data_IF_813576405181
#
_entry.id   IF_813576405181
#
_cell.length_a   1.000
_cell.length_b   1.000
_cell.length_c   1.000
_cell.angle_alpha   90.00
_cell.angle_beta   90.00
_cell.angle_gamma   90.00
#
_symmetry.space_group_name_H-M   'P 1'
#
loop_
_entity.id
_entity.type
_entity.pdbx_description
1 polymer ?
#
# COMPACT_ATOMS: atom_id res chain seq x y z
N UNK A 1 -7.03 9.34 11.89
CA UNK A 1 -5.90 8.91 11.42
C UNK A 1 -5.23 8.00 11.94
N UNK A 2 -4.42 6.92 11.73
CA UNK A 2 -3.91 5.82 11.98
C UNK A 2 -2.49 6.21 11.48
N UNK A 3 -1.46 5.46 12.19
CA UNK A 3 -0.06 4.86 11.40
C UNK A 3 -0.07 3.76 11.29
N UNK A 4 0.07 3.39 10.13
CA UNK A 4 0.01 1.97 9.03
C UNK A 4 1.52 1.75 8.85
N UNK A 5 2.07 0.21 9.03
CA UNK A 5 3.35 0.65 9.04
C UNK A 5 3.17 -1.48 8.46
N UNK A 6 3.77 -1.44 6.97
CA UNK A 6 3.86 -2.58 5.91
C UNK A 6 4.95 -2.79 6.24
N UNK A 7 5.84 -3.94 6.45
CA UNK A 7 6.56 -4.47 6.64
C UNK A 7 7.06 -5.76 5.26
N UNK A 8 8.49 -5.41 5.03
CA UNK A 8 8.79 -6.98 4.44
C UNK A 8 8.75 -8.17 4.85
N UNK A 9 8.75 -9.38 4.63
CA UNK A 9 8.88 -10.71 4.51
C UNK A 9 9.96 -11.77 4.07
N UNK A 10 10.24 -12.27 4.47
CA UNK A 10 11.92 -13.04 3.65
C UNK A 10 11.40 -13.71 2.51
N UNK A 11 9.88 -13.39 1.85
CA UNK A 11 10.17 -14.02 0.43
C UNK A 11 8.76 -12.71 -0.23
N UNK A 12 9.36 -11.75 0.29
CA UNK A 12 8.45 -10.25 0.03
C UNK A 12 9.00 -8.64 0.35
N UNK A 13 9.39 -8.30 -0.64
CA UNK A 13 10.25 -7.13 -0.79
C UNK A 13 9.27 -6.11 -0.64
N UNK A 14 8.70 -5.56 0.60
CA UNK A 14 7.52 -4.69 0.60
C UNK A 14 7.33 -3.43 -0.19
N UNK A 15 8.48 -2.69 -0.04
CA UNK A 15 8.97 -1.30 -0.29
C UNK A 15 8.60 -1.52 -1.88
N UNK A 16 8.98 -3.02 -2.90
CA UNK A 16 9.54 -2.74 -4.08
C UNK A 16 8.03 -2.91 -4.52
N UNK A 17 7.34 -4.12 -3.80
CA UNK A 17 5.74 -4.08 -4.00
C UNK A 17 4.88 -3.14 -3.88
N UNK A 18 5.04 -2.26 -3.34
CA UNK A 18 4.05 -0.97 -2.85
C UNK A 18 4.63 -0.18 -4.52
N UNK A 19 5.73 0.43 -4.40
CA UNK A 19 6.15 1.29 -5.53
C UNK A 19 5.23 0.77 -6.69
N UNK A 20 5.77 -1.12 -7.27
CA UNK A 20 4.39 -1.12 -8.40
C UNK A 20 3.13 -1.13 -7.72
N UNK A 21 2.56 -1.49 -6.92
CA UNK A 21 1.17 -1.07 -6.72
C UNK A 21 0.49 0.21 -7.28
N UNK A 22 1.39 1.09 -6.69
CA UNK A 22 1.42 2.53 -6.95
C UNK A 22 1.27 2.95 -8.39
N UNK A 23 2.50 2.60 -9.16
CA UNK A 23 2.63 2.83 -10.84
C UNK A 23 1.23 1.98 -11.17
N UNK A 24 0.99 0.50 -11.01
CA UNK A 24 -0.32 -0.13 -11.31
C UNK A 24 -1.68 0.31 -11.20
N UNK A 25 -1.50 1.07 -9.89
CA UNK A 25 -3.03 1.90 -9.77
C UNK A 25 -2.97 3.26 -10.48
N UNK A 26 -2.45 3.91 -11.07
CA UNK A 26 -2.48 5.22 -12.04
C UNK A 26 -3.45 5.21 -13.33
N UNK A 27 -3.53 3.56 -12.79
CA UNK A 27 -4.25 3.17 -14.61
C UNK A 27 -5.58 2.82 -13.75
N UNK A 28 -6.92 3.59 -14.45
CA UNK A 28 -7.96 3.14 -13.74
C UNK A 28 -8.78 1.71 -13.89
N UNK A 29 -8.58 1.54 -15.13
CA UNK A 29 -9.23 0.17 -15.63
C UNK A 29 -8.19 -1.34 -14.76
N UNK A 30 -7.12 -1.23 -13.98
CA UNK A 30 -6.52 -2.17 -13.10
C UNK A 30 -6.68 -1.76 -11.77
N UNK A 31 -7.05 -0.36 -11.11
CA UNK A 31 -7.07 -0.13 -9.95
C UNK A 31 -8.37 -1.32 -9.16
N UNK A 32 -9.63 -1.94 -9.27
CA UNK A 32 -9.59 -2.85 -8.73
C UNK A 32 -8.93 -4.05 -8.53
N UNK A 33 -8.39 -4.35 -9.36
CA UNK A 33 -7.91 -5.71 -9.25
C UNK A 33 -6.18 -5.54 -8.25
N UNK A 34 -5.31 -4.07 -8.37
CA UNK A 34 -4.58 -4.11 -7.74
C UNK A 34 -4.62 -3.53 -6.01
N UNK A 35 -5.78 -3.27 -5.94
CA UNK A 35 -6.74 -2.66 -4.61
C UNK A 35 -6.78 -4.02 -4.07
N UNK A 36 -7.37 -5.42 -4.96
CA UNK A 36 -7.46 -6.72 -4.36
C UNK A 36 -6.79 -7.27 -3.96
N UNK A 37 -5.33 -7.21 -4.60
CA UNK A 37 -3.75 -7.71 -4.61
C UNK A 37 -3.65 -7.15 -3.11
N UNK A 38 -3.20 -5.88 -3.26
CA UNK A 38 -2.88 -5.35 -2.12
C UNK A 38 -3.73 -5.85 -0.91
N UNK A 39 -5.12 -5.65 -0.75
CA UNK A 39 -5.68 -5.65 0.23
C UNK A 39 -5.72 -7.49 0.84
N UNK A 40 -5.35 -8.33 -0.56
CA UNK A 40 -5.55 -9.55 -0.13
C UNK A 40 -3.90 -10.00 0.95
N UNK A 41 -2.64 -9.19 0.49
CA UNK A 41 -1.38 -9.20 1.36
C UNK A 41 -1.31 -8.57 2.48
N UNK A 42 -1.99 -7.52 2.76
CA UNK A 42 -1.97 -6.68 4.20
C UNK A 42 -3.77 -6.87 4.83
N UNK A 43 -4.26 -7.83 4.66
CA UNK A 43 -5.99 -8.20 5.29
C UNK A 43 -5.88 -7.29 6.58
N UNK A 44 -5.33 -6.72 7.50
CA UNK A 44 -5.37 -5.85 8.69
C UNK A 44 -5.93 -4.43 8.30
N UNK A 45 -5.60 -3.86 7.08
CA UNK A 45 -5.56 -2.88 6.85
C UNK A 45 -6.85 -2.62 6.37
N UNK A 46 -7.39 -1.21 6.70
CA UNK A 46 -8.49 -0.75 6.00
C UNK A 46 -8.18 -0.45 4.64
N UNK A 47 -9.52 -0.65 3.50
CA UNK A 47 -9.34 -0.61 2.21
C UNK A 47 -9.35 1.04 1.66
N UNK A 48 -9.67 1.91 2.52
CA UNK A 48 -9.84 3.22 2.36
C UNK A 48 -8.42 4.18 2.56
N UNK A 49 -7.67 2.89 3.35
CA UNK A 49 -6.46 3.39 3.71
C UNK A 49 -5.62 3.19 2.91
N UNK A 50 -5.75 1.98 2.23
CA UNK A 50 -4.60 1.37 1.31
C UNK A 50 -5.04 2.04 -0.47
N UNK A 51 -6.44 2.74 -0.46
CA UNK A 51 -6.72 3.55 -1.64
C UNK A 51 -5.86 4.45 -1.53
N UNK A 52 -5.88 5.83 -0.52
CA UNK A 52 -5.19 6.44 -0.40
C UNK A 52 -3.62 6.63 -0.76
N UNK A 53 -3.13 5.27 -0.06
CA UNK A 53 -1.83 5.22 -0.17
C UNK A 53 -1.44 5.03 -1.95
N UNK A 54 -1.99 3.76 -2.62
CA UNK A 54 -2.20 4.01 -3.96
C UNK A 54 -2.43 4.73 -4.74
N UNK A 55 -3.54 5.52 -4.75
CA UNK A 55 -3.59 6.49 -5.22
C UNK A 55 -2.38 7.90 -5.06
N UNK A 56 -1.74 7.92 -4.18
CA UNK A 56 -1.07 9.13 -3.28
C UNK A 56 -1.35 10.01 -2.91
N UNK A 57 -2.38 9.84 -2.33
CA UNK A 57 -3.08 10.84 -1.59
C UNK A 57 -2.83 11.23 -0.02
N UNK A 58 -1.81 10.26 0.56
CA UNK A 58 -1.06 10.49 1.76
C UNK A 58 0.43 10.25 1.33
N UNK A 59 1.46 10.98 2.19
CA UNK A 59 2.62 10.50 2.10
C UNK A 59 2.96 9.62 2.59
N UNK A 60 4.36 8.46 2.30
CA UNK A 60 4.72 7.49 2.45
C UNK A 60 6.36 7.72 2.75
N UNK A 61 7.17 6.53 3.65
CA UNK A 61 8.26 6.68 4.04
C UNK A 61 8.62 5.47 4.26
N UNK A 62 9.89 5.48 3.38
CA UNK A 62 10.55 3.96 3.81
C UNK A 62 11.30 3.83 4.96
N UNK A 63 11.46 2.75 5.91
CA UNK A 63 12.17 3.05 7.26
C UNK A 63 12.49 1.47 6.80
N UNK A 64 14.02 1.50 6.40
CA UNK A 64 14.54 0.09 6.20
C UNK A 64 14.15 -0.93 4.90
N UNK A 65 13.01 -1.88 5.49
CA UNK A 65 12.31 -2.50 4.20
C UNK A 65 10.43 -2.63 5.00
N UNK A 66 10.57 -1.72 5.54
CA UNK A 66 8.99 -1.02 6.09
C UNK A 66 8.61 -0.19 5.48
N UNK A 67 7.12 0.35 4.24
CA UNK A 67 6.30 1.42 4.25
C UNK A 67 5.94 1.92 5.72
N UNK A 68 6.37 3.20 5.42
CA UNK A 68 4.97 3.61 6.62
C UNK A 68 4.46 4.90 6.23
N UNK A 69 3.19 5.23 6.51
CA UNK A 69 2.23 6.25 6.22
C UNK A 69 0.96 6.49 7.16
N UNK A 70 0.64 8.04 6.89
CA UNK A 70 -0.47 8.10 7.89
C UNK A 70 -1.67 8.09 7.41
N UNK A 71 -2.72 7.60 7.72
CA UNK A 71 -4.10 7.72 6.67
C UNK A 71 -5.65 7.79 7.53
N UNK A 72 -6.47 8.24 6.93
CA UNK A 72 -7.68 7.96 7.55
C UNK A 72 -8.04 6.33 7.02
N UNK A 73 -8.84 5.84 8.39
CA UNK A 73 -9.80 4.45 8.11
C UNK A 73 -11.05 4.66 7.41
#
# INVERSE_FOLDING_TARGET
MAEYRLSSSPSVHTPGVIAWAINGYAFEPDRAQILKIISSMFPALPQDALKQLLAKDVDHKIEGETVVFSAEA
#
